data_IF_036189471616
#
_entry.id   IF_036189471616
#
_cell.length_a   1.000
_cell.length_b   1.000
_cell.length_c   1.000
_cell.angle_alpha   90.00
_cell.angle_beta   90.00
_cell.angle_gamma   90.00
#
_symmetry.space_group_name_H-M   'P 1'
#
loop_
_entity.id
_entity.type
_entity.pdbx_description
1 polymer ?
#
# COMPACT_ATOMS: atom_id res chain seq x y z
N UNK A 1 -25.76 13.84 18.85
CA UNK A 1 -24.84 14.03 18.46
C UNK A 1 -23.02 14.03 18.93
N UNK A 2 -22.56 13.08 18.19
CA UNK A 2 -21.16 12.78 19.50
C UNK A 2 -20.33 13.61 18.74
N UNK A 3 -20.00 14.46 19.17
CA UNK A 3 -18.97 15.61 18.40
C UNK A 3 -17.56 14.44 18.18
N UNK A 4 -17.60 14.63 16.85
CA UNK A 4 -16.05 13.80 16.24
C UNK A 4 -14.89 13.82 17.48
N UNK A 5 -14.22 13.31 18.55
CA UNK A 5 -13.23 13.16 19.49
C UNK A 5 -12.22 12.76 17.93
N UNK A 6 -11.36 13.82 17.33
CA UNK A 6 -10.44 13.85 16.66
C UNK A 6 -8.95 14.05 17.53
N UNK A 7 -9.29 14.47 19.14
CA UNK A 7 -8.23 13.97 19.67
C UNK A 7 -8.00 12.63 19.97
N UNK A 8 -8.89 11.94 20.78
CA UNK A 8 -8.77 10.65 20.59
C UNK A 8 -8.27 9.87 19.77
N UNK A 9 -8.48 10.16 18.44
CA UNK A 9 -7.84 9.66 17.09
C UNK A 9 -6.35 9.73 16.71
N UNK A 10 -6.29 10.87 17.50
CA UNK A 10 -4.76 11.02 17.34
C UNK A 10 -4.13 10.77 18.20
N UNK A 11 -4.74 10.52 19.90
CA UNK A 11 -3.89 10.10 20.78
C UNK A 11 -3.97 8.29 20.22
N UNK A 12 -4.38 7.55 19.99
CA UNK A 12 -4.72 6.74 19.35
C UNK A 12 -3.53 6.19 18.69
N UNK A 13 -3.12 6.89 17.47
CA UNK A 13 -2.44 7.34 16.47
C UNK A 13 -0.89 7.11 17.13
N UNK A 14 -0.80 8.15 17.93
CA UNK A 14 0.15 8.42 18.23
C UNK A 14 0.83 7.43 19.36
N UNK A 15 -0.03 6.66 20.27
CA UNK A 15 0.18 5.42 21.05
C UNK A 15 1.19 4.41 20.15
N UNK A 16 0.29 4.41 18.82
CA UNK A 16 0.61 3.06 17.65
C UNK A 16 1.87 3.26 17.08
N UNK A 17 2.20 4.80 16.76
CA UNK A 17 3.90 5.20 16.27
C UNK A 17 4.87 5.06 17.48
N UNK A 18 4.25 5.22 19.05
CA UNK A 18 5.40 5.37 19.71
C UNK A 18 5.14 3.67 20.39
N UNK A 19 4.63 2.46 20.24
CA UNK A 19 4.88 1.65 20.38
C UNK A 19 5.50 0.70 19.55
N UNK A 20 5.57 1.40 17.82
CA UNK A 20 6.30 1.02 16.48
C UNK A 20 7.54 1.80 16.40
N UNK A 21 7.70 2.66 17.16
CA UNK A 21 9.07 3.49 16.88
C UNK A 21 10.41 2.88 16.48
N UNK A 22 10.81 3.09 15.57
CA UNK A 22 12.67 2.32 15.26
C UNK A 22 13.19 4.03 14.75
N UNK A 23 14.10 3.93 15.41
CA UNK A 23 15.65 4.55 15.61
C UNK A 23 15.16 5.96 15.56
N UNK A 24 13.56 6.43 16.60
CA UNK A 24 12.92 7.45 17.02
C UNK A 24 12.52 8.05 15.73
N UNK A 25 12.78 8.02 15.00
CA UNK A 25 12.21 8.63 13.40
C UNK A 25 11.16 7.21 12.79
N UNK A 26 11.62 6.02 12.41
CA UNK A 26 10.57 5.37 11.58
C UNK A 26 9.54 4.67 12.54
N UNK A 27 8.48 4.16 11.72
CA UNK A 27 7.72 3.08 12.10
C UNK A 27 7.65 1.91 11.83
N UNK A 28 7.93 0.82 12.74
CA UNK A 28 8.02 -0.34 11.90
C UNK A 28 6.45 -1.00 11.59
N UNK A 29 6.53 -1.68 10.26
CA UNK A 29 4.95 -2.31 10.28
C UNK A 29 4.26 -3.52 11.68
N UNK A 30 3.36 -2.82 11.74
CA UNK A 30 2.38 -4.19 12.84
C UNK A 30 2.05 -5.64 12.09
N UNK A 31 2.72 -6.42 11.75
CA UNK A 31 2.44 -7.84 10.95
C UNK A 31 1.63 -8.65 11.99
N UNK A 32 1.86 -8.63 13.06
CA UNK A 32 1.52 -9.71 14.17
C UNK A 32 -0.37 -8.48 14.25
N UNK A 33 -0.55 -7.75 14.35
CA UNK A 33 -1.97 -6.98 14.83
C UNK A 33 -1.94 -6.18 13.68
N UNK A 34 -2.22 -5.28 13.59
CA UNK A 34 -2.50 -3.19 13.05
C UNK A 34 -1.45 -3.60 11.82
N UNK A 35 -2.17 -4.43 10.73
CA UNK A 35 -1.14 -4.21 9.74
C UNK A 35 -2.23 -4.79 8.45
N UNK A 36 -1.73 -3.92 6.92
CA UNK A 36 -2.81 -4.23 5.75
C UNK A 36 -2.51 -5.63 5.38
N UNK A 37 -1.57 -6.24 5.98
CA UNK A 37 -1.58 -7.98 5.16
C UNK A 37 -2.62 -9.13 5.98
N UNK A 38 -3.41 -7.93 7.18
CA UNK A 38 -4.13 -8.85 8.38
C UNK A 38 -5.75 -8.48 7.83
N UNK A 39 -5.82 -7.74 6.92
CA UNK A 39 -7.46 -7.68 6.34
C UNK A 39 -7.79 -9.07 5.91
N UNK A 40 -7.22 -9.64 5.43
CA UNK A 40 -8.04 -11.36 5.39
C UNK A 40 -8.43 -12.09 6.56
N UNK A 41 -7.76 -11.48 7.48
CA UNK A 41 -8.40 -12.51 8.82
C UNK A 41 -9.80 -11.67 9.04
N UNK A 42 -9.44 -10.25 8.83
CA UNK A 42 -11.18 -9.37 9.32
C UNK A 42 -12.08 -9.59 8.47
N UNK A 43 -11.57 -10.18 7.17
CA UNK A 43 -12.85 -10.43 6.42
C UNK A 43 -13.07 -11.94 6.32
N UNK A 44 -11.91 -13.08 6.54
CA UNK A 44 -12.47 -14.41 6.84
C UNK A 44 -13.64 -14.62 8.19
N UNK A 45 -13.38 -13.79 9.27
CA UNK A 45 -14.10 -13.88 10.21
C UNK A 45 -15.71 -13.11 9.64
N UNK A 46 -15.86 -12.39 9.11
CA UNK A 46 -17.21 -11.66 8.64
C UNK A 46 -17.97 -13.31 7.74
N UNK A 47 -17.29 -13.61 7.17
CA UNK A 47 -17.90 -14.80 6.37
C UNK A 47 -17.58 -16.27 6.88
N UNK A 48 -16.95 -16.59 8.12
CA UNK A 48 -17.40 -17.38 8.78
C UNK A 48 -15.71 -18.39 8.44
N UNK A 49 -15.38 -18.04 7.18
CA UNK A 49 -13.72 -18.67 6.51
C UNK A 49 -12.57 -18.28 7.48
N UNK A 50 -12.64 -19.80 8.50
CA UNK A 50 -11.69 -19.44 9.51
C UNK A 50 -10.22 -20.05 9.27
N UNK A 51 -9.98 -20.74 8.00
CA UNK A 51 -8.55 -20.53 7.92
C UNK A 51 -7.62 -19.66 7.12
N UNK A 52 -8.41 -18.55 7.00
CA UNK A 52 -8.38 -16.61 6.78
C UNK A 52 -8.26 -16.36 8.18
N UNK A 53 -8.29 -16.86 9.38
CA UNK A 53 -8.12 -15.55 10.89
C UNK A 53 -6.91 -16.77 11.11
N UNK A 54 -5.98 -15.80 10.84
CA UNK A 54 -4.56 -16.35 11.55
C UNK A 54 -3.57 -15.43 12.37
N UNK A 55 -4.85 -14.50 12.42
CA UNK A 55 -3.91 -13.41 12.99
C UNK A 55 -3.92 -12.67 14.63
N UNK A 56 -3.71 -12.03 15.04
CA UNK A 56 -4.05 -11.25 16.46
C UNK A 56 -4.73 -9.83 16.14
N UNK A 57 -5.55 -9.45 15.13
CA UNK A 57 -6.08 -8.84 14.81
C UNK A 57 -7.57 -8.42 16.06
N UNK A 58 -7.51 -7.53 16.57
CA UNK A 58 -8.38 -7.45 17.37
C UNK A 58 -9.80 -7.13 16.63
N UNK A 59 -10.54 -8.07 17.43
CA UNK A 59 -12.27 -7.63 16.48
C UNK A 59 -12.80 -6.34 16.71
N UNK A 60 -12.48 -5.34 17.63
CA UNK A 60 -13.03 -4.32 17.65
C UNK A 60 -12.56 -3.18 16.76
N UNK A 61 -12.05 -3.45 15.84
CA UNK A 61 -11.40 -3.01 14.94
C UNK A 61 -12.33 -2.73 13.40
N UNK A 62 -13.26 -3.52 13.94
CA UNK A 62 -14.76 -3.86 12.64
C UNK A 62 -15.81 -3.39 13.47
N UNK A 63 -16.93 -2.29 13.09
CA UNK A 63 -18.49 -2.53 13.20
C UNK A 63 -18.91 -3.74 13.18
N UNK A 64 -20.29 -3.41 14.04
CA UNK A 64 -21.28 -4.88 14.08
C UNK A 64 -21.06 -5.55 12.41
N UNK A 65 -20.71 -6.44 12.82
CA UNK A 65 -21.05 -7.60 11.32
C UNK A 65 -22.23 -8.53 11.14
N UNK A 66 -23.05 -8.90 12.42
CA UNK A 66 -23.65 -9.67 12.42
C UNK A 66 -24.79 -9.28 11.57
N UNK A 67 -24.93 -10.65 10.49
CA UNK A 67 -26.04 -10.39 9.49
C UNK A 67 -25.22 -9.65 8.29
N UNK A 68 -24.53 -9.05 8.16
CA UNK A 68 -23.44 -9.07 7.44
C UNK A 68 -23.43 -10.26 6.36
N UNK A 69 -23.96 -9.91 4.66
CA UNK A 69 -23.35 -10.43 3.91
C UNK A 69 -22.53 -10.18 2.55
N UNK A 70 -22.64 -8.91 3.10
CA UNK A 70 -21.23 -8.14 2.05
C UNK A 70 -20.38 -7.34 2.49
N UNK A 71 -19.13 -7.19 1.85
CA UNK A 71 -18.39 -7.17 1.92
C UNK A 71 -17.69 -5.75 1.28
N UNK A 72 -17.64 -4.59 0.91
CA UNK A 72 -17.29 -3.55 0.26
C UNK A 72 -15.96 -2.85 0.83
N UNK A 73 -14.85 -3.57 0.21
CA UNK A 73 -13.27 -3.20 0.39
C UNK A 73 -12.72 -1.88 -0.40
N UNK A 74 -12.73 -0.53 0.04
CA UNK A 74 -12.05 0.12 -0.26
C UNK A 74 -10.93 0.90 -0.60
N UNK A 75 -9.77 0.44 -1.39
CA UNK A 75 -8.16 0.71 -1.14
C UNK A 75 -8.62 2.13 -2.14
N UNK A 76 -7.98 3.18 -1.01
CA UNK A 76 -7.67 4.71 -1.56
C UNK A 76 -6.10 4.90 -1.76
N UNK A 77 -5.50 4.40 -3.18
CA UNK A 77 -4.21 4.35 -3.32
C UNK A 77 -3.56 6.19 -2.50
N UNK A 78 -2.50 6.15 -1.45
CA UNK A 78 -1.94 7.20 -1.40
C UNK A 78 -2.71 8.08 -0.23
N UNK A 79 -3.86 7.49 0.53
CA UNK A 79 -4.52 8.11 1.13
C UNK A 79 -4.07 8.13 2.40
N UNK A 80 -3.27 8.50 3.12
CA UNK A 80 -2.75 8.11 4.80
C UNK A 80 -3.84 7.96 5.43
N UNK A 81 -3.21 7.88 6.73
CA UNK A 81 -4.14 8.25 7.87
C UNK A 81 -3.99 9.55 8.75
N UNK A 82 -3.15 10.31 7.89
CA UNK A 82 -2.86 11.55 8.83
C UNK A 82 -3.85 12.74 7.62
N UNK A 83 -4.26 12.19 6.62
CA UNK A 83 -4.50 12.94 5.03
C UNK A 83 -6.03 12.95 5.56
N UNK A 84 -6.31 11.11 5.85
CA UNK A 84 -8.25 11.16 6.50
C UNK A 84 -8.19 12.08 7.62
N UNK A 85 -7.56 12.43 8.53
CA UNK A 85 -8.08 13.56 9.40
C UNK A 85 -8.11 14.54 9.53
N UNK A 86 -6.64 14.96 8.47
CA UNK A 86 -6.96 16.29 8.11
C UNK A 86 -7.72 16.85 7.01
N UNK A 87 -8.35 15.94 6.14
CA UNK A 87 -9.70 16.29 5.14
C UNK A 87 -11.03 16.49 6.40
N UNK A 88 -11.48 14.93 7.27
CA UNK A 88 -12.57 15.53 8.04
C UNK A 88 -12.28 16.55 9.06
N UNK A 89 -11.34 17.08 9.40
CA UNK A 89 -11.26 18.17 10.05
C UNK A 89 -11.80 19.60 9.71
N UNK A 90 -11.38 19.68 7.81
CA UNK A 90 -11.99 20.75 7.17
C UNK A 90 -13.04 20.74 6.23
N UNK A 91 -13.87 19.14 5.72
CA UNK A 91 -14.85 19.07 4.96
C UNK A 91 -15.81 17.92 5.67
N UNK A 92 -16.79 18.33 5.95
CA UNK A 92 -18.30 17.56 6.03
C UNK A 92 -18.68 17.08 5.31
N UNK A 93 -18.10 15.75 4.80
CA UNK A 93 -18.59 15.13 3.87
C UNK A 93 -18.99 13.37 4.22
N UNK A 94 -19.32 12.56 2.80
CA UNK A 94 -19.20 11.38 3.26
C UNK A 94 -17.95 10.84 3.81
N UNK A 95 -17.02 10.85 4.16
CA UNK A 95 -15.85 10.53 4.97
C UNK A 95 -15.85 10.85 5.98
N UNK A 96 -16.15 12.06 6.45
CA UNK A 96 -16.60 12.84 7.99
C UNK A 96 -17.83 11.55 8.93
N UNK A 97 -18.87 11.68 7.57
CA UNK A 97 -20.26 10.82 8.27
C UNK A 97 -19.75 9.38 8.60
N UNK A 98 -18.45 8.41 7.55
CA UNK A 98 -18.31 7.37 8.04
C UNK A 98 -17.50 7.02 9.31
N UNK A 99 -17.01 7.95 9.55
CA UNK A 99 -16.13 8.03 10.37
C UNK A 99 -16.28 8.24 11.84
N UNK A 100 -17.57 9.13 11.86
CA UNK A 100 -18.64 9.60 12.83
C UNK A 100 -19.41 8.31 13.40
N UNK A 101 -19.80 7.64 12.54
CA UNK A 101 -20.83 6.52 12.52
C UNK A 101 -20.13 5.13 12.69
N UNK A 102 -19.00 5.00 12.44
CA UNK A 102 -18.22 3.65 12.38
C UNK A 102 -17.13 4.18 13.28
N UNK A 103 -16.19 2.46 12.84
CA UNK A 103 -15.03 2.65 13.95
C UNK A 103 -13.66 3.11 12.66
N UNK A 104 -13.54 4.26 13.09
CA UNK A 104 -12.04 4.11 12.86
C UNK A 104 -10.27 3.88 13.75
N UNK A 105 -9.19 3.16 12.73
CA UNK A 105 -8.78 3.02 13.42
C UNK A 105 -6.90 2.98 12.57
N UNK A 106 -6.12 2.82 12.93
CA UNK A 106 -4.93 3.28 12.45
C UNK A 106 -4.06 2.25 11.93
N UNK A 107 -3.72 1.59 11.07
CA UNK A 107 -3.18 0.16 10.25
C UNK A 107 -1.71 0.60 10.35
N UNK A 108 -1.00 0.28 10.16
CA UNK A 108 0.39 0.45 9.15
C UNK A 108 0.58 -0.86 7.68
N UNK A 109 0.93 0.14 6.90
CA UNK A 109 1.27 -0.70 5.54
C UNK A 109 2.74 -1.28 5.97
N UNK A 110 2.93 -2.23 4.96
CA UNK A 110 4.06 -2.90 4.96
C UNK A 110 5.35 -2.02 4.44
N UNK A 111 6.99 -2.74 4.69
CA UNK A 111 7.74 -2.00 4.29
C UNK A 111 8.22 -2.87 2.59
N UNK A 112 8.85 -2.12 1.77
CA UNK A 112 8.91 -0.52 1.56
C UNK A 112 7.29 -0.14 1.30
N UNK A 113 6.52 1.26 2.23
CA UNK A 113 5.65 1.81 1.84
C UNK A 113 5.07 1.92 0.43
N UNK A 114 5.04 1.41 -0.35
CA UNK A 114 4.57 1.78 -1.94
C UNK A 114 3.44 0.31 -2.11
N UNK A 115 2.67 1.25 -3.28
CA UNK A 115 1.51 0.51 -3.93
C UNK A 115 1.90 -0.91 -4.08
N UNK A 116 2.64 -1.76 -5.09
CA UNK A 116 3.20 -2.86 -5.34
C UNK A 116 3.33 -3.70 -4.32
N UNK A 117 3.74 -3.40 -3.12
CA UNK A 117 4.45 -4.28 -1.84
C UNK A 117 3.23 -4.29 -1.07
N UNK A 118 2.29 -2.70 -1.19
CA UNK A 118 0.89 -3.23 -0.02
C UNK A 118 -0.28 -3.50 -0.68
N UNK A 119 -0.30 -3.53 -2.15
CA UNK A 119 -1.24 -3.90 -2.92
C UNK A 119 -1.04 -6.16 -3.13
N UNK A 120 0.43 -6.14 -2.88
CA UNK A 120 0.80 -7.63 -3.02
C UNK A 120 0.29 -8.51 -1.68
N UNK A 121 0.33 -7.40 -0.13
CA UNK A 121 0.21 -7.67 0.95
C UNK A 121 -1.20 -7.97 1.32
N UNK A 122 -2.03 -6.85 0.86
CA UNK A 122 -3.58 -7.09 0.94
C UNK A 122 -4.20 -8.08 0.24
N UNK A 123 -3.58 -8.64 -1.21
CA UNK A 123 -4.61 -9.17 -1.74
C UNK A 123 -4.00 -10.90 -1.26
N UNK A 124 -3.03 -10.96 -0.69
CA UNK A 124 -2.39 -12.10 -0.69
C UNK A 124 -2.25 -12.46 0.80
N UNK A 125 -2.86 -11.67 1.56
CA UNK A 125 -2.73 -11.97 3.48
C UNK A 125 -1.30 -12.11 3.43
N UNK A 126 0.35 -12.12 3.09
CA UNK A 126 0.92 -12.23 3.06
C UNK A 126 2.07 -11.41 3.50
N UNK A 127 2.99 -10.95 4.07
CA UNK A 127 4.19 -9.76 4.75
C UNK A 127 4.90 -10.04 3.37
N UNK A 128 6.14 -9.23 3.39
CA UNK A 128 7.08 -8.91 2.23
C UNK A 128 7.98 -9.59 2.05
N UNK A 129 8.30 -10.67 3.43
CA UNK A 129 9.42 -11.69 3.26
C UNK A 129 8.94 -12.89 2.89
N UNK A 130 7.18 -12.92 2.61
CA UNK A 130 7.17 -14.09 1.86
C UNK A 130 6.79 -14.17 0.82
N UNK A 131 6.13 -12.81 0.28
CA UNK A 131 5.63 -12.67 -1.28
C UNK A 131 6.53 -12.04 -1.68
N UNK A 132 8.12 -11.56 -1.19
CA UNK A 132 8.56 -11.03 -2.56
C UNK A 132 8.71 -10.19 -2.96
N UNK A 133 7.82 -9.15 -3.02
CA UNK A 133 7.71 -8.09 -3.50
C UNK A 133 8.09 -6.56 -3.02
N UNK A 134 9.27 -6.00 -3.15
CA UNK A 134 9.90 -5.30 -1.99
C UNK A 134 9.94 -3.93 -2.44
N UNK A 135 9.20 -3.30 -2.77
CA UNK A 135 9.26 -1.87 -3.53
C UNK A 135 9.00 -2.00 -5.45
N UNK A 136 8.80 -0.64 -5.71
CA UNK A 136 8.71 -0.59 -6.99
C UNK A 136 9.44 -1.09 -8.52
N UNK A 137 10.95 -0.91 -8.13
CA UNK A 137 11.90 -1.40 -8.51
C UNK A 137 12.29 -2.95 -7.91
N UNK A 138 13.04 -3.95 -8.11
CA UNK A 138 13.35 -5.15 -7.69
C UNK A 138 14.37 -5.74 -8.40
N UNK A 139 15.52 -5.82 -7.94
CA UNK A 139 16.95 -6.95 -8.34
C UNK A 139 15.82 -8.36 -8.98
N UNK A 140 16.03 -8.90 -9.94
CA UNK A 140 15.49 -10.46 -10.07
C UNK A 140 17.01 -11.13 -10.27
N UNK A 141 17.45 -11.57 -9.35
CA UNK A 141 18.57 -12.41 -9.58
C UNK A 141 18.42 -13.66 -10.33
N UNK A 142 17.15 -14.23 -10.29
CA UNK A 142 17.08 -15.47 -11.76
C UNK A 142 16.91 -15.17 -12.86
N UNK A 143 16.39 -13.81 -13.27
CA UNK A 143 16.31 -13.12 -14.31
C UNK A 143 17.60 -12.17 -14.46
N UNK A 144 18.37 -11.88 -13.67
CA UNK A 144 19.35 -11.28 -14.04
C UNK A 144 18.98 -9.50 -14.52
N UNK A 145 18.06 -9.70 -13.84
CA UNK A 145 17.67 -7.78 -14.34
C UNK A 145 16.78 -7.31 -13.25
N UNK A 146 16.91 -5.77 -13.36
CA UNK A 146 15.98 -4.93 -12.81
C UNK A 146 14.51 -4.73 -13.06
N UNK A 147 13.54 -4.85 -12.13
CA UNK A 147 12.25 -5.37 -12.67
C UNK A 147 10.87 -4.16 -12.17
N UNK A 148 10.38 -3.78 -12.78
CA UNK A 148 9.17 -2.68 -12.50
C UNK A 148 8.07 -3.68 -11.81
N UNK A 149 8.19 -3.62 -10.94
CA UNK A 149 7.10 -4.19 -9.86
C UNK A 149 5.50 -3.80 -10.15
N UNK A 150 4.94 -2.79 -10.98
CA UNK A 150 3.51 -2.78 -10.89
C UNK A 150 3.57 -3.69 -12.48
N UNK A 151 4.69 -3.58 -13.43
CA UNK A 151 4.34 -4.21 -14.65
C UNK A 151 4.85 -4.95 -14.99
N UNK A 152 5.71 -5.82 -13.91
CA UNK A 152 6.19 -6.84 -14.10
C UNK A 152 7.66 -7.09 -15.75
N UNK A 153 7.66 -6.13 -15.67
CA UNK A 153 8.27 -5.17 -16.80
C UNK A 153 10.00 -5.72 -16.54
N UNK A 154 11.10 -6.02 -17.30
CA UNK A 154 12.55 -5.36 -17.17
C UNK A 154 12.65 -3.85 -17.41
N UNK A 155 13.37 -3.13 -16.74
CA UNK A 155 13.58 -1.94 -16.98
C UNK A 155 14.76 -1.13 -16.82
N UNK A 156 15.94 -2.91 -16.57
CA UNK A 156 16.97 -3.08 -16.60
C UNK A 156 17.81 -4.36 -16.87
N UNK A 157 18.55 -4.36 -18.13
CA UNK A 157 19.08 -5.67 -17.86
C UNK A 157 18.25 -6.33 -19.08
N UNK A 158 18.33 -7.73 -19.47
CA UNK A 158 17.55 -8.44 -20.13
C UNK A 158 16.40 -9.56 -19.83
N UNK A 159 15.69 -9.69 -19.83
CA UNK A 159 14.26 -10.75 -19.59
C UNK A 159 13.18 -10.74 -20.47
N UNK A 160 12.85 -11.68 -20.33
CA UNK A 160 11.28 -11.81 -20.82
C UNK A 160 9.70 -11.67 -19.92
N UNK A 161 9.24 -10.57 -20.44
CA UNK A 161 8.14 -9.59 -19.53
C UNK A 161 6.59 -10.94 -18.83
N UNK A 162 6.46 -11.86 -19.92
CA UNK A 162 5.66 -12.50 -19.52
C UNK A 162 6.29 -13.73 -18.68
N UNK A 163 7.17 -13.84 -18.16
CA UNK A 163 8.05 -15.16 -17.49
C UNK A 163 7.84 -14.75 -16.17
N UNK A 164 8.12 -13.55 -15.62
CA UNK A 164 8.60 -13.14 -14.48
C UNK A 164 6.99 -13.05 -13.35
N UNK A 165 5.93 -12.63 -14.60
CA UNK A 165 4.87 -12.46 -13.24
C UNK A 165 3.82 -13.93 -13.87
N UNK A 166 4.17 -14.35 -14.96
CA UNK A 166 3.59 -16.16 -14.35
C UNK A 166 4.53 -17.23 -13.63
N UNK A 167 5.64 -16.74 -13.14
CA UNK A 167 6.74 -17.73 -12.64
C UNK A 167 6.50 -16.95 -10.80
N UNK A 168 5.94 -15.71 -10.62
CA UNK A 168 5.63 -15.13 -9.10
C UNK A 168 4.24 -15.62 -9.21
N UNK A 169 3.02 -15.95 -10.39
CA UNK A 169 1.96 -16.05 -9.72
C UNK A 169 1.93 -17.84 -9.40
N UNK A 170 2.90 -18.42 -9.49
CA UNK A 170 2.77 -19.77 -9.15
C UNK A 170 2.67 -19.78 -7.57
N UNK A 171 4.40 -18.92 -7.07
CA UNK A 171 4.64 -18.92 -5.84
C UNK A 171 3.36 -17.90 -4.82
N UNK A 172 2.93 -17.11 -5.30
CA UNK A 172 2.01 -16.22 -4.44
C UNK A 172 0.75 -16.21 -5.13
N UNK A 173 0.08 -16.55 -4.44
CA UNK A 173 -1.88 -16.39 -4.65
C UNK A 173 -2.62 -15.46 -3.90
N UNK A 174 -3.73 -15.10 -4.33
CA UNK A 174 -4.24 -14.55 -3.17
C UNK A 174 -5.58 -15.38 -3.10
N UNK A 175 -5.38 -14.68 -1.35
CA UNK A 175 -6.11 -15.24 -0.56
C UNK A 175 -8.40 -15.42 -0.96
N UNK A 176 -8.62 -14.42 -1.28
CA UNK A 176 -10.14 -14.33 -1.92
C UNK A 176 -10.48 -15.47 -2.63
N UNK A 177 -10.12 -16.61 -3.22
CA UNK A 177 -10.67 -17.35 -4.14
C UNK A 177 -10.88 -18.44 -3.32
N UNK A 178 -10.52 -18.65 -1.66
CA UNK A 178 -10.86 -19.19 -0.57
C UNK A 178 -12.42 -18.79 -0.30
N UNK A 179 -12.48 -17.82 -0.31
CA UNK A 179 -14.05 -17.24 0.23
C UNK A 179 -14.87 -18.38 -0.76
N UNK A 180 -14.80 -18.44 -2.14
CA UNK A 180 -15.78 -19.02 -3.16
C UNK A 180 -16.08 -20.06 -2.50
N UNK A 181 -15.23 -21.16 -1.54
CA UNK A 181 -15.76 -22.40 -0.58
C UNK A 181 -16.97 -22.21 -0.12
N UNK A 182 -16.62 -20.75 0.35
CA UNK A 182 -18.16 -20.84 1.61
C UNK A 182 -18.97 -20.12 1.07
N UNK A 183 -19.01 -20.20 -0.72
CA UNK A 183 -20.36 -19.50 -1.04
C UNK A 183 -19.97 -18.39 -1.11
N UNK A 184 -19.06 -17.30 -0.75
CA UNK A 184 -19.16 -16.05 -1.19
C UNK A 184 -18.61 -15.17 -2.88
N UNK A 185 -19.38 -14.60 -3.26
CA UNK A 185 -18.39 -14.46 -4.76
C UNK A 185 -17.77 -12.74 -4.60
N UNK A 186 -16.45 -13.30 -5.23
CA UNK A 186 -15.49 -12.19 -4.73
C UNK A 186 -14.95 -11.03 -6.22
N UNK A 187 -15.21 -9.81 -6.41
CA UNK A 187 -15.15 -9.59 -7.17
C UNK A 187 -14.09 -8.32 -7.09
N UNK A 188 -13.31 -7.67 -8.06
CA UNK A 188 -12.36 -6.65 -7.76
C UNK A 188 -13.00 -5.61 -8.77
N UNK A 189 -13.42 -4.14 -8.50
CA UNK A 189 -13.31 -3.18 -9.39
C UNK A 189 -11.79 -2.13 -9.75
N UNK A 190 -11.33 -1.76 -10.69
CA UNK A 190 -10.05 -1.10 -10.66
C UNK A 190 -10.55 -0.64 -11.94
N UNK A 191 -9.32 0.38 -11.90
CA UNK A 191 -8.74 1.30 -13.60
C UNK A 191 -8.73 0.10 -14.17
N UNK A 192 -9.52 0.49 -15.69
CA UNK A 192 -9.19 -0.25 -16.95
C UNK A 192 -7.63 0.13 -17.49
N UNK A 193 -6.93 0.71 -17.32
CA UNK A 193 -5.62 0.21 -17.64
C UNK A 193 -4.82 -0.15 -16.82
N UNK A 194 -5.15 -0.85 -15.69
CA UNK A 194 -4.38 -1.44 -14.37
C UNK A 194 -4.73 -3.03 -15.11
N UNK A 195 -6.07 -3.05 -15.70
CA UNK A 195 -6.47 -4.62 -15.88
C UNK A 195 -5.50 -5.30 -16.89
N UNK A 196 -4.90 -6.96 -15.86
CA UNK A 196 -3.77 -7.36 -16.77
C UNK A 196 -2.90 -6.78 -17.02
N UNK A 197 -2.25 -6.15 -16.00
CA UNK A 197 -0.79 -5.52 -15.78
C UNK A 197 -0.31 -6.60 -15.12
N UNK A 198 1.00 -6.82 -14.93
CA UNK A 198 2.02 -7.30 -14.18
C UNK A 198 1.43 -8.14 -13.09
N UNK A 199 1.61 -7.08 -12.24
CA UNK A 199 0.78 -7.26 -10.66
C UNK A 199 -0.59 -7.78 -10.54
N UNK A 200 -1.14 -7.09 -11.20
CA UNK A 200 -2.84 -7.57 -11.72
C UNK A 200 -2.91 -9.16 -11.81
N UNK A 201 -2.47 -9.42 -12.97
CA UNK A 201 -2.39 -10.49 -12.89
C UNK A 201 -1.81 -12.05 -11.96
N UNK A 202 -0.94 -11.10 -11.05
CA UNK A 202 -0.78 -12.06 -9.94
C UNK A 202 -1.65 -12.52 -8.40
N UNK A 203 -2.13 -10.45 -8.29
CA UNK A 203 -2.95 -10.08 -7.05
C UNK A 203 -4.36 -10.64 -7.28
N UNK A 204 -4.71 -10.71 -8.72
CA UNK A 204 -6.24 -10.41 -9.58
C UNK A 204 -6.49 -12.13 -9.92
N UNK A 205 -5.63 -12.92 -9.49
CA UNK A 205 -5.46 -14.53 -10.95
C UNK A 205 -6.63 -15.10 -9.82
N UNK A 206 -7.56 -15.58 -10.84
CA UNK A 206 -8.82 -16.64 -10.19
C UNK A 206 -10.34 -15.58 -9.73
N UNK A 207 -9.98 -14.21 -9.59
CA UNK A 207 -11.10 -13.40 -9.42
C UNK A 207 -11.36 -12.70 -10.63
N UNK A 208 -12.81 -12.11 -10.63
CA UNK A 208 -13.79 -11.67 -11.57
C UNK A 208 -13.39 -9.64 -11.26
N UNK A 209 -12.60 -9.58 -11.99
CA UNK A 209 -12.69 -8.05 -12.49
C UNK A 209 -13.29 -7.30 -13.35
N UNK A 210 -13.94 -5.85 -12.56
CA UNK A 210 -14.84 -5.01 -13.52
C UNK A 210 -13.86 -4.16 -13.74
N UNK A 211 -13.43 -3.46 -15.10
CA UNK A 211 -13.22 -2.54 -15.38
C UNK A 211 -13.69 -1.33 -15.06
N UNK A 212 -13.45 -0.16 -14.75
CA UNK A 212 -13.81 1.32 -15.10
C UNK A 212 -12.96 2.16 -16.00
N UNK A 213 -13.61 3.18 -16.47
CA UNK A 213 -13.01 4.20 -17.34
C UNK A 213 -12.65 5.07 -16.42
N UNK A 214 -13.66 5.84 -16.36
CA UNK A 214 -13.67 7.21 -15.46
C UNK A 214 -14.41 7.00 -13.62
N UNK A 215 -13.65 7.82 -13.03
CA UNK A 215 -13.75 7.52 -11.32
C UNK A 215 -15.48 7.98 -11.27
N UNK A 216 -16.32 8.32 -12.17
CA UNK A 216 -17.60 8.77 -11.85
C UNK A 216 -18.44 7.41 -12.11
N UNK A 217 -17.68 6.36 -12.63
CA UNK A 217 -18.80 5.13 -12.99
C UNK A 217 -18.30 3.86 -12.12
N UNK A 218 -16.98 4.17 -11.44
CA UNK A 218 -16.53 3.08 -10.32
C UNK A 218 -17.57 2.78 -9.75
N UNK A 219 -18.23 3.44 -8.88
CA UNK A 219 -19.18 3.23 -7.49
C UNK A 219 -20.98 2.97 -8.25
N UNK A 220 -20.56 3.44 -9.46
CA UNK A 220 -22.45 2.77 -10.59
C UNK A 220 -21.79 1.23 -10.47
N UNK A 221 -20.59 0.48 -11.05
CA UNK A 221 -20.40 -0.62 -11.01
C UNK A 221 -20.83 -1.19 -9.25
N UNK A 222 -20.04 -0.48 -8.17
CA UNK A 222 -19.94 -1.23 -7.30
C UNK A 222 -21.39 -1.34 -7.00
N UNK A 223 -22.02 -0.46 -7.29
CA UNK A 223 -23.72 -0.74 -6.89
C UNK A 223 -24.17 -1.56 -7.47
N UNK A 224 -24.32 -1.82 -8.72
CA UNK A 224 -25.05 -3.06 -9.36
C UNK A 224 -24.80 -4.04 -8.81
N UNK A 225 -23.43 -4.50 -8.33
CA UNK A 225 -23.06 -5.41 -8.03
C UNK A 225 -23.59 -6.09 -6.91
N UNK A 226 -23.64 -4.63 -5.48
CA UNK A 226 -24.10 -5.01 -4.11
C UNK A 226 -25.74 -5.17 -4.15
N UNK A 227 -26.54 -4.50 -5.43
CA UNK A 227 -27.94 -4.96 -5.47
C UNK A 227 -27.94 -6.10 -5.95
N UNK A 228 -27.33 -7.16 -6.08
CA UNK A 228 -27.72 -8.78 -6.31
C UNK A 228 -27.53 -9.35 -5.09
N UNK A 229 -28.56 -10.15 -4.72
CA UNK A 229 -28.21 -10.86 -3.64
C UNK A 229 -27.19 -12.15 -3.28
N UNK A 230 -27.12 -12.37 -2.03
CA UNK A 230 -26.19 -13.63 -1.78
C UNK A 230 -24.52 -12.96 -1.38
N UNK A 231 -24.23 -13.49 -0.74
CA UNK A 231 -22.44 -13.12 0.17
C UNK A 231 -21.29 -12.86 -1.03
N UNK A 232 -20.72 -11.89 -0.55
CA UNK A 232 -20.30 -10.88 -1.68
C UNK A 232 -18.55 -10.19 -1.02
N UNK A 233 -17.49 -10.66 -1.29
CA UNK A 233 -16.70 -9.72 -1.03
C UNK A 233 -16.71 -8.90 -2.46
N UNK A 234 -16.30 -7.22 -2.43
CA UNK A 234 -15.75 -6.99 -3.51
C UNK A 234 -14.90 -5.85 -3.29
N UNK A 235 -13.83 -6.08 -3.55
CA UNK A 235 -12.74 -4.70 -3.54
C UNK A 235 -12.81 -3.75 -4.62
N UNK A 236 -12.90 -2.27 -3.95
CA UNK A 236 -12.55 -1.16 -5.10
C UNK A 236 -11.40 -0.69 -4.66
N UNK A 237 -10.40 -0.80 -6.20
CA UNK A 237 -8.79 -0.04 -5.80
C UNK A 237 -9.29 1.18 -6.81
N UNK A 238 -8.95 2.64 -6.02
CA UNK A 238 -8.73 3.84 -6.46
C UNK A 238 -7.37 5.00 -6.72
N UNK A 239 -7.12 4.82 -7.69
CA UNK A 239 -5.55 5.55 -7.91
C UNK A 239 -5.43 7.34 -7.74
N UNK A 240 -6.31 7.90 -7.81
CA UNK A 240 -6.29 9.55 -8.04
C UNK A 240 -5.76 10.61 -6.90
N UNK A 241 -5.69 9.83 -5.89
CA UNK A 241 -5.00 10.70 -4.95
C UNK A 241 -3.76 10.50 -4.99
N UNK A 242 -2.97 9.35 -4.87
CA UNK A 242 -1.48 8.80 -5.27
C UNK A 242 -0.95 9.34 -6.78
N UNK A 243 -1.65 9.33 -7.55
CA UNK A 243 -1.11 10.01 -8.98
C UNK A 243 -1.18 11.62 -9.07
N UNK A 244 -1.86 12.41 -8.66
CA UNK A 244 -1.93 13.63 -8.23
C UNK A 244 -0.29 14.46 -6.97
N UNK A 245 -0.80 13.75 -6.02
CA UNK A 245 0.04 13.47 -5.26
C UNK A 245 1.55 13.30 -5.41
N UNK A 246 1.67 12.66 -6.10
CA UNK A 246 3.63 12.40 -6.99
C UNK A 246 3.66 13.29 -7.53
N UNK A 247 2.60 14.11 -8.68
CA UNK A 247 2.64 15.61 -9.21
C UNK A 247 2.69 16.76 -8.92
N UNK A 248 2.22 16.84 -7.52
CA UNK A 248 1.39 18.50 -7.40
C UNK A 248 2.01 18.79 -6.06
N UNK A 249 2.51 16.99 -4.88
CA UNK A 249 2.54 17.52 -3.63
C UNK A 249 1.28 16.87 -3.08
N UNK A 250 1.43 16.26 -2.06
CA UNK A 250 0.35 15.98 -0.87
C UNK A 250 -0.18 17.30 -0.55
N UNK A 251 0.13 18.30 -0.15
CA UNK A 251 -0.69 19.44 0.68
C UNK A 251 -1.10 20.58 -1.04
N UNK A 252 -1.15 20.11 -2.03
CA UNK A 252 -1.89 20.60 -3.34
C UNK A 252 -3.01 20.74 -3.34
N UNK A 253 -3.52 21.70 -4.07
CA UNK A 253 -5.29 22.05 -4.08
C UNK A 253 -5.73 21.18 -5.08
N UNK A 254 -5.10 20.41 -5.94
CA UNK A 254 -5.47 19.51 -6.80
C UNK A 254 -5.53 18.37 -5.76
N UNK A 255 -4.78 17.62 -4.84
CA UNK A 255 -4.98 16.81 -4.11
C UNK A 255 -6.14 16.68 -3.51
N UNK A 256 -6.69 17.94 -2.80
CA UNK A 256 -7.60 18.28 -2.06
C UNK A 256 -8.80 18.29 -2.65
N UNK A 257 -8.78 18.27 -4.42
CA UNK A 257 -10.06 18.71 -5.05
C UNK A 257 -10.58 17.11 -5.56
N UNK A 258 -8.89 16.29 -5.68
CA UNK A 258 -9.14 14.96 -5.82
C UNK A 258 -9.70 13.97 -4.58
N UNK A 259 -9.79 14.44 -3.73
CA UNK A 259 -10.32 13.97 -2.04
C UNK A 259 -11.75 14.39 -2.21
N UNK A 260 -12.02 15.76 -2.36
CA UNK A 260 -13.67 16.28 -2.42
C UNK A 260 -14.56 15.61 -3.09
N UNK A 261 -14.01 15.16 -4.42
CA UNK A 261 -14.15 14.67 -5.49
C UNK A 261 -14.82 13.56 -5.14
N UNK A 262 -13.84 12.48 -4.67
CA UNK A 262 -14.16 11.00 -3.97
C UNK A 262 -15.01 10.87 -3.26
N UNK A 263 -14.67 12.09 -2.70
CA UNK A 263 -15.84 11.65 -1.11
C UNK A 263 -17.56 12.52 -1.42
N UNK A 264 -17.80 13.27 -2.97
CA UNK A 264 -18.81 13.46 -3.37
C UNK A 264 -19.31 12.29 -4.42
N UNK A 265 -18.79 11.48 -4.59
CA UNK A 265 -19.14 10.53 -5.88
C UNK A 265 -19.31 9.65 -4.50
N UNK A 266 -18.89 9.22 -3.41
CA UNK A 266 -19.51 8.33 -2.43
C UNK A 266 -20.71 8.44 -1.70
N UNK A 267 -20.49 10.21 -1.45
CA UNK A 267 -21.94 10.57 -0.54
C UNK A 267 -23.05 9.83 -1.60
N UNK A 268 -23.39 10.21 -3.07
CA UNK A 268 -23.85 9.87 -3.85
C UNK A 268 -24.35 8.21 -4.14
N UNK A 269 -22.88 7.54 -4.19
CA UNK A 269 -23.33 6.00 -4.17
C UNK A 269 -24.25 5.27 -3.02
N UNK A 270 -23.58 5.84 -1.63
CA UNK A 270 -24.38 5.65 -0.36
C UNK A 270 -26.31 6.09 -0.55
N UNK A 271 -26.57 7.40 -0.84
CA UNK A 271 -27.85 7.89 -1.27
C UNK A 271 -28.74 6.90 -2.18
N UNK A 272 -27.80 6.20 -2.97
CA UNK A 272 -28.47 5.43 -4.17
C UNK A 272 -28.57 3.81 -3.88
N UNK A 273 -27.76 3.22 -2.79
CA UNK A 273 -28.46 2.20 -2.36
C UNK A 273 -29.53 1.40 -1.92
N UNK A 274 -29.76 0.79 -2.44
CA UNK A 274 -31.23 0.38 -1.73
C UNK A 274 -31.43 -0.12 -0.35
N UNK A 275 -32.52 -0.28 0.60
CA UNK A 275 -32.04 -0.44 2.26
C UNK A 275 -31.97 -1.54 2.46
N UNK A 276 -31.94 -2.95 1.62
CA UNK A 276 -31.94 -4.21 1.57
C UNK A 276 -30.27 -4.22 1.44
N UNK A 277 -29.50 -3.71 0.46
CA UNK A 277 -28.15 -3.75 0.23
C UNK A 277 -27.71 -2.57 1.12
N UNK A 278 -27.85 -1.91 2.08
CA UNK A 278 -27.42 -1.22 3.16
C UNK A 278 -27.37 -2.10 4.89
N UNK A 279 -28.34 -2.49 4.45
CA UNK A 279 -28.46 -3.44 6.06
C UNK A 279 -27.74 -4.35 5.75
N UNK A 280 -27.15 -5.51 4.69
CA UNK A 280 -26.23 -6.46 4.39
C UNK A 280 -25.10 -5.85 3.94
N UNK A 281 -24.71 -4.84 4.61
CA UNK A 281 -23.64 -3.98 3.60
C UNK A 281 -22.19 -3.46 4.41
N UNK A 282 -21.42 -4.44 5.19
CA UNK A 282 -20.64 -3.69 5.94
C UNK A 282 -19.63 -2.92 4.77
N UNK A 283 -19.13 -1.67 4.67
CA UNK A 283 -17.87 -0.51 3.91
C UNK A 283 -16.74 -0.93 5.26
N UNK A 284 -15.27 -1.08 4.40
CA UNK A 284 -14.34 -1.06 4.48
C UNK A 284 -13.27 0.04 4.07
N UNK A 285 -13.13 1.01 4.62
CA UNK A 285 -11.87 2.35 3.40
C UNK A 285 -10.82 1.90 4.16
N UNK A 286 -9.60 1.94 3.09
CA UNK A 286 -7.92 1.77 3.71
C UNK A 286 -7.42 2.42 2.71
N UNK A 287 -6.09 2.65 2.59
CA UNK A 287 -4.87 2.90 1.75
C UNK A 287 -4.21 1.64 1.58
N UNK A 288 -3.16 1.38 0.69
CA UNK A 288 -2.10 0.87 0.45
C UNK A 288 -1.04 1.89 1.41
N UNK A 289 -0.71 3.14 1.21
CA UNK A 289 0.51 3.65 1.90
C UNK A 289 0.07 5.50 1.99
N UNK A 290 0.60 6.04 2.42
CA UNK A 290 0.72 7.59 3.02
C UNK A 290 1.79 8.16 1.81
N UNK A 291 1.89 9.36 1.54
CA UNK A 291 3.07 10.43 0.84
C UNK A 291 3.23 11.18 1.71
N UNK A 292 4.43 11.50 1.57
CA UNK A 292 5.21 12.40 1.99
C UNK A 292 6.09 13.80 0.75
N UNK A 293 5.60 14.90 0.92
CA UNK A 293 6.37 15.63 0.31
C UNK A 293 7.72 15.80 -0.32
N UNK A 294 7.65 15.88 -1.12
CA UNK A 294 9.30 15.84 -1.47
C UNK A 294 9.98 17.35 -2.22
N UNK A 295 10.99 17.79 -1.07
CA UNK A 295 11.12 19.41 -1.26
C UNK A 295 12.61 19.02 -2.82
N UNK A 296 13.53 17.76 -2.24
CA UNK A 296 14.57 18.07 -3.04
C UNK A 296 14.93 16.28 -3.70
N UNK A 297 15.11 15.99 -4.80
CA UNK A 297 15.17 14.72 -5.76
C UNK A 297 16.71 14.93 -5.53
N UNK A 298 17.64 13.86 -4.94
CA UNK A 298 18.94 13.59 -5.39
C UNK A 298 18.98 12.67 -5.96
N UNK A 299 19.94 12.64 -7.74
CA UNK A 299 19.80 11.88 -8.44
C UNK A 299 21.27 11.56 -8.34
N UNK A 300 21.24 9.91 -7.51
CA UNK A 300 22.64 9.45 -7.37
C UNK A 300 23.50 8.99 -8.59
N UNK A 301 22.89 8.53 -9.70
CA UNK A 301 23.88 8.65 -11.18
C UNK A 301 24.93 9.78 -11.28
N UNK A 302 24.40 11.30 -10.54
CA UNK A 302 25.17 12.09 -10.72
C UNK A 302 26.49 12.14 -9.83
N UNK A 303 26.26 11.38 -8.76
CA UNK A 303 26.95 11.28 -7.60
C UNK A 303 28.25 9.97 -7.65
N UNK A 304 29.43 10.67 -8.26
CA UNK A 304 30.15 9.61 -9.50
C UNK A 304 30.87 8.55 -7.90
N UNK A 305 31.24 9.45 -6.65
CA UNK A 305 31.69 8.68 -5.71
C UNK A 305 30.32 7.40 -5.15
N UNK A 306 29.06 7.72 -5.29
CA UNK A 306 28.49 6.70 -5.14
C UNK A 306 28.16 5.14 -6.32
N UNK A 307 27.97 6.38 -7.78
CA UNK A 307 27.39 5.08 -8.69
C UNK A 307 28.56 4.04 -9.17
N UNK A 308 29.97 5.16 -9.23
CA UNK A 308 31.15 4.02 -9.65
C UNK A 308 31.64 3.13 -8.56
N UNK A 309 30.74 2.53 -7.75
CA UNK A 309 30.90 1.60 -6.42
C UNK A 309 29.74 0.74 -6.49
N UNK A 310 28.53 1.20 -7.10
CA UNK A 310 27.67 0.06 -7.17
C UNK A 310 27.79 -0.74 -8.07
N UNK A 311 27.24 -2.41 -7.86
CA UNK A 311 27.10 -3.41 -8.75
C UNK A 311 26.32 -3.40 -9.87
N UNK A 312 25.13 -2.95 -9.11
CA UNK A 312 24.04 -2.29 -10.40
C UNK A 312 23.31 -1.15 -10.00
N UNK A 313 22.07 -0.48 -11.32
CA UNK A 313 21.52 0.71 -10.58
C UNK A 313 20.84 0.31 -9.08
N UNK A 314 20.30 1.28 -8.32
CA UNK A 314 19.62 0.90 -6.90
C UNK A 314 18.51 0.71 -7.28
N UNK A 315 17.52 -0.14 -6.47
CA UNK A 315 16.54 -0.42 -6.65
C UNK A 315 15.46 0.02 -5.67
N UNK A 316 14.38 -0.46 -5.56
CA UNK A 316 13.13 -0.06 -4.17
C UNK A 316 12.48 1.38 -4.93
N UNK A 317 12.59 2.20 -4.02
CA UNK A 317 11.52 3.54 -3.93
C UNK A 317 12.09 5.05 -4.05
N UNK A 318 11.35 5.75 -4.31
CA UNK A 318 12.62 7.34 -4.00
C UNK A 318 12.59 7.14 -2.49
N UNK A 319 12.18 6.85 -1.54
CA UNK A 319 12.31 7.01 -0.25
C UNK A 319 12.78 5.50 0.98
N UNK A 320 13.42 4.42 0.25
CA UNK A 320 13.64 3.82 0.01
C UNK A 320 14.41 2.44 -0.67
N UNK A 321 15.65 3.26 -0.67
CA UNK A 321 16.70 2.56 -2.02
C UNK A 321 17.44 1.95 -1.17
N UNK A 322 17.60 0.52 -2.17
CA UNK A 322 18.30 -0.90 -1.72
C UNK A 322 19.52 -0.74 -2.82
N UNK A 323 20.85 -0.84 -2.39
CA UNK A 323 22.12 -0.78 -2.83
C UNK A 323 22.83 -1.69 -2.99
N UNK A 324 23.08 -2.12 -4.34
CA UNK A 324 24.34 -3.18 -4.51
C UNK A 324 25.61 -2.94 -4.67
N UNK A 325 26.48 -3.15 -3.46
CA UNK A 325 27.72 -2.55 -3.89
C UNK A 325 29.07 -3.63 -4.64
N UNK A 326 30.07 -3.24 -5.40
CA UNK A 326 31.01 -4.12 -5.65
C UNK A 326 31.67 -4.50 -4.99
N UNK A 327 31.91 -5.83 -5.08
CA UNK A 327 32.48 -6.73 -3.79
C UNK A 327 33.66 -6.28 -2.84
N UNK A 328 34.26 -5.60 -3.40
CA UNK A 328 35.86 -4.62 -3.28
C UNK A 328 35.73 -3.18 -2.16
N UNK A 329 34.07 -2.84 -2.49
CA UNK A 329 33.96 -1.26 -2.31
C UNK A 329 32.85 -1.20 -1.45
N UNK A 330 32.23 -2.15 -0.67
CA UNK A 330 31.57 -2.49 0.05
C UNK A 330 31.62 -1.02 1.57
N UNK A 331 33.47 -1.32 1.81
CA UNK A 331 32.92 0.25 2.92
C UNK A 331 32.97 1.24 2.78
N UNK A 332 33.75 1.58 1.16
CA UNK A 332 33.80 2.83 0.58
C UNK A 332 32.63 3.06 0.37
N UNK A 333 31.59 2.68 -0.49
CA UNK A 333 30.33 3.05 -1.05
C UNK A 333 29.36 3.14 0.92
N UNK A 334 29.91 2.51 1.38
CA UNK A 334 28.65 2.57 3.19
C UNK A 334 29.45 4.32 3.52
N UNK A 335 30.59 4.61 2.97
CA UNK A 335 31.45 5.74 3.81
C UNK A 335 31.08 6.97 2.51
N UNK A 336 30.62 6.76 1.03
CA UNK A 336 29.91 7.76 0.19
C UNK A 336 28.37 8.28 0.80
N UNK A 337 27.95 6.89 0.94
CA UNK A 337 26.40 7.11 1.42
C UNK A 337 26.46 8.27 2.66
N UNK A 338 26.86 7.63 3.22
CA UNK A 338 26.92 8.86 4.46
C UNK A 338 27.57 10.28 4.39
N UNK A 339 27.78 10.22 3.65
CA UNK A 339 28.49 11.51 2.77
C UNK A 339 27.41 12.88 2.36
N UNK A 340 26.89 11.85 1.06
CA UNK A 340 26.67 12.38 -0.04
C UNK A 340 25.24 13.01 0.10
N UNK A 341 24.32 11.32 0.82
CA UNK A 341 23.01 11.18 1.44
C UNK A 341 22.24 12.06 2.12
N UNK A 342 22.70 13.17 2.38
CA UNK A 342 21.96 14.03 3.17
C UNK A 342 20.23 13.88 3.49
N UNK A 343 19.97 13.81 4.57
CA UNK A 343 18.41 13.84 4.66
C UNK A 343 17.87 11.87 4.76
N UNK A 344 19.18 10.89 4.89
CA UNK A 344 18.96 9.20 4.56
C UNK A 344 19.65 9.25 5.97
N UNK A 345 18.64 8.04 6.06
CA UNK A 345 19.67 6.78 7.39
C UNK A 345 19.90 5.59 6.43
N UNK A 346 21.35 5.50 6.12
CA UNK A 346 22.25 4.16 5.63
C UNK A 346 22.31 3.39 6.81
N UNK A 347 21.41 2.04 5.84
CA UNK A 347 21.60 1.17 7.36
C UNK A 347 22.07 -0.71 6.07
N UNK A 348 22.42 -1.40 6.88
CA UNK A 348 22.79 -2.54 6.55
C UNK A 348 21.40 -3.56 6.72
N UNK A 349 20.94 -3.93 5.32
CA UNK A 349 19.73 -4.86 5.42
C UNK A 349 19.46 -5.83 6.55
N UNK A 350 21.08 -6.36 7.45
CA UNK A 350 20.58 -7.30 8.25
C UNK A 350 19.86 -6.78 9.41
N UNK A 351 19.74 -5.45 9.89
CA UNK A 351 19.19 -4.46 10.75
C UNK A 351 17.95 -4.49 10.27
N UNK A 352 17.32 -4.41 9.62
CA UNK A 352 16.32 -4.17 9.06
C UNK A 352 15.46 -5.61 8.89
N UNK A 353 15.98 -6.76 9.15
CA UNK A 353 15.35 -7.69 9.07
C UNK A 353 15.39 -8.24 10.49
N UNK A 354 16.31 -7.82 11.29
CA UNK A 354 16.13 -7.76 12.71
C UNK A 354 15.33 -7.51 13.76
N UNK A 355 15.10 -6.39 13.12
CA UNK A 355 13.61 -5.20 13.17
C UNK A 355 12.55 -5.74 13.02
N UNK A 356 12.20 -6.94 12.06
CA UNK A 356 11.47 -7.19 11.67
C UNK A 356 10.47 -6.66 10.21
N UNK A 357 11.25 -5.06 9.93
CA UNK A 357 10.68 -4.38 8.84
C UNK A 357 10.01 -4.88 7.91
N UNK A 358 10.18 -6.37 7.20
CA UNK A 358 9.84 -6.73 6.03
C UNK A 358 8.60 -8.18 6.30
N UNK A 359 8.39 -8.61 7.93
CA UNK A 359 8.02 -9.30 8.69
C UNK A 359 8.70 -10.64 8.92
N UNK A 360 8.13 -11.61 9.61
CA UNK A 360 9.23 -12.35 10.42
C UNK A 360 8.97 -14.13 9.22
N UNK A 361 10.40 -15.03 8.94
CA UNK A 361 9.78 -16.26 8.99
C UNK A 361 11.24 -16.87 9.04
N UNK A 362 11.52 -18.03 8.66
CA UNK A 362 12.73 -18.85 9.06
C UNK A 362 13.62 -19.40 7.70
N UNK A 363 12.97 -18.35 6.62
CA UNK A 363 14.25 -18.63 5.95
C UNK A 363 14.35 -17.05 5.33
N UNK A 364 15.19 -16.07 5.17
CA UNK A 364 15.57 -14.55 4.86
C UNK A 364 16.45 -14.66 3.77
N UNK A 365 16.82 -16.01 3.25
CA UNK A 365 18.30 -15.84 2.01
C UNK A 365 16.82 -15.34 1.00
N UNK A 366 16.10 -15.94 0.50
CA UNK A 366 15.46 -15.53 -0.57
C UNK A 366 15.53 -13.64 -0.50
N UNK A 367 15.25 -12.84 0.52
CA UNK A 367 15.04 -11.65 0.59
C UNK A 367 16.01 -10.67 0.69
N UNK A 368 17.52 -11.44 1.23
CA UNK A 368 18.76 -10.81 1.15
C UNK A 368 19.23 -10.84 0.10
N UNK A 369 18.38 -11.19 -1.03
CA UNK A 369 18.90 -11.48 -2.41
C UNK A 369 18.37 -9.86 -3.20
N UNK A 370 16.94 -9.61 -2.37
CA UNK A 370 16.47 -8.58 -3.03
C UNK A 370 17.16 -6.88 -2.17
N UNK A 371 17.47 -7.12 -1.40
CA UNK A 371 17.61 -5.65 -0.81
C UNK A 371 19.31 -5.61 -0.37
N UNK A 372 20.08 -6.37 -1.30
CA UNK A 372 21.11 -5.57 -1.22
C UNK A 372 22.22 -5.33 -0.11
N UNK A 373 22.98 -4.84 -0.04
CA UNK A 373 24.07 -4.48 0.63
C UNK A 373 23.88 -3.65 1.77
N UNK A 374 23.10 -2.46 0.97
CA UNK A 374 22.78 -1.31 1.73
C UNK A 374 21.08 -0.80 1.46
N UNK A 375 20.76 0.05 2.46
CA UNK A 375 19.24 0.56 2.84
C UNK A 375 19.06 1.91 2.65
N UNK A 376 18.94 2.70 1.97
CA UNK A 376 18.84 4.30 2.10
C UNK A 376 17.20 4.57 2.75
N UNK A 377 16.99 5.02 3.88
CA UNK A 377 15.89 5.38 4.18
C UNK A 377 15.76 6.53 4.38
N UNK A 378 14.83 7.49 3.53
CA UNK A 378 14.58 8.83 3.59
C UNK A 378 14.08 9.05 5.24
N UNK A 379 14.42 10.20 6.06
CA UNK A 379 13.84 10.92 7.51
C UNK A 379 13.91 12.41 7.09
N UNK A 380 13.50 12.43 5.86
CA UNK A 380 13.09 14.11 5.94
C UNK A 380 12.33 14.19 4.61
N UNK A 381 12.22 15.51 3.75
CA UNK A 381 11.71 15.70 2.66
C UNK A 381 12.28 15.24 1.57
N UNK A 382 13.48 14.60 1.44
CA UNK A 382 14.33 14.09 0.21
C UNK A 382 14.09 13.27 -0.33
N UNK A 383 14.02 12.76 -1.67
CA UNK A 383 13.29 11.39 -2.26
C UNK A 383 14.98 11.22 -3.58
N UNK A 384 14.89 9.68 -3.11
CA UNK A 384 16.15 9.76 -4.43
C UNK A 384 15.39 9.07 -5.42
N UNK A 385 16.70 9.35 -6.60
CA UNK A 385 16.38 8.90 -8.07
C UNK A 385 17.47 8.35 -8.84
N UNK A 386 17.21 7.13 -9.37
CA UNK A 386 18.49 6.88 -9.86
C UNK A 386 17.71 6.46 -11.55
N UNK A 387 17.47 7.99 -12.75
CA UNK A 387 16.89 7.34 -13.90
C UNK A 387 17.89 6.65 -14.96
N UNK A 388 17.28 5.39 -15.07
CA UNK A 388 18.02 3.85 -16.09
C UNK A 388 18.14 4.30 -17.47
N UNK A 389 17.41 5.39 -18.11
CA UNK A 389 17.00 6.42 -19.50
C UNK A 389 17.22 7.91 -19.40
N UNK A 390 18.30 8.42 -20.16
CA UNK A 390 18.28 9.75 -20.62
C UNK A 390 16.89 10.44 -19.86
N UNK A 391 15.86 9.84 -20.55
CA UNK A 391 14.38 10.58 -20.63
C UNK A 391 13.85 10.13 -19.53
N UNK A 392 14.27 9.53 -18.33
CA UNK A 392 13.53 9.86 -17.24
C UNK A 392 13.78 10.81 -16.04
N UNK A 393 14.80 11.55 -16.58
CA UNK A 393 15.22 12.78 -15.88
C UNK A 393 14.10 13.84 -15.53
N UNK A 394 13.30 13.84 -16.91
CA UNK A 394 12.20 14.99 -16.58
C UNK A 394 10.75 14.60 -15.61
N UNK A 395 10.78 13.52 -14.78
CA UNK A 395 9.94 13.22 -13.74
C UNK A 395 10.43 13.21 -12.34
N UNK A 396 10.28 14.87 -12.08
CA UNK A 396 9.88 15.48 -10.86
C UNK A 396 8.97 15.60 -10.02
N UNK A 397 8.97 14.76 -8.84
CA UNK A 397 8.11 14.25 -8.15
C UNK A 397 7.57 15.36 -7.17
N UNK A 398 6.83 15.48 -6.69
CA UNK A 398 6.59 16.63 -5.41
C UNK A 398 6.07 15.58 -4.31
N UNK A 399 5.49 14.47 -4.58
CA UNK A 399 5.29 13.78 -3.31
C UNK A 399 5.82 12.41 -3.70
N UNK A 400 6.02 11.94 -2.45
CA UNK A 400 6.90 10.36 -2.51
C UNK A 400 6.90 9.39 -1.53
N UNK A 401 6.79 8.28 -1.63
CA UNK A 401 6.46 7.11 -0.40
C UNK A 401 7.43 5.96 -0.69
N UNK A 402 7.30 4.70 0.01
CA UNK A 402 8.11 3.60 0.33
C UNK A 402 8.93 3.85 1.05
N UNK A 403 9.25 4.81 2.35
CA UNK A 403 9.68 4.92 3.64
C UNK A 403 9.15 4.17 4.34
N UNK A 404 9.64 4.56 5.57
CA UNK A 404 9.20 4.51 7.26
C UNK A 404 8.32 5.08 8.00
N UNK A 405 8.68 6.59 7.53
CA UNK A 405 8.14 7.28 8.51
C UNK A 405 6.18 7.40 8.49
N UNK A 406 5.95 7.97 9.72
CA UNK A 406 4.46 7.69 10.30
C UNK A 406 3.44 8.22 8.47
N UNK A 407 3.84 9.21 8.58
CA UNK A 407 3.49 9.69 7.00
C UNK A 407 2.91 8.77 5.86
N UNK A 408 3.84 7.82 5.65
CA UNK A 408 4.09 7.00 4.37
C UNK A 408 3.54 5.31 5.15
N UNK A 409 3.62 5.35 6.69
CA UNK A 409 3.23 3.72 6.81
C UNK A 409 1.79 3.59 7.69
N UNK A 410 1.53 4.79 7.95
CA UNK A 410 0.31 4.82 8.87
C UNK A 410 -1.05 5.42 7.91
N UNK A 411 -2.44 4.30 8.00
CA UNK A 411 -3.11 3.76 6.88
C UNK A 411 -4.34 3.75 7.78
N UNK A 412 -5.40 4.52 7.41
CA UNK A 412 -6.91 4.37 8.02
C UNK A 412 -7.46 2.74 7.96
N UNK A 413 -7.73 2.50 8.79
CA UNK A 413 -9.07 1.11 8.74
C UNK A 413 -10.16 1.78 9.25
N UNK A 414 -10.77 2.15 8.26
CA UNK A 414 -12.65 2.56 8.61
C UNK A 414 -13.48 1.87 8.24
N UNK A 415 -14.27 1.59 9.09
CA UNK A 415 -15.85 0.49 8.94
C UNK A 415 -16.50 0.62 9.78
N UNK A 416 -17.75 0.79 8.67
CA UNK A 416 -19.13 0.92 8.89
C UNK A 416 -20.27 0.11 8.53
N UNK A 417 -21.22 -0.67 9.33
CA UNK A 417 -22.37 -1.39 8.41
C UNK A 417 -23.08 0.09 7.76
N UNK A 418 -23.66 -0.31 6.82
CA UNK A 418 -24.14 1.16 5.94
C UNK A 418 -25.17 1.60 6.11
N UNK A 419 -26.35 0.54 7.04
CA UNK A 419 -27.60 0.78 7.70
C UNK A 419 -27.33 1.73 8.11
N UNK A 420 -25.74 2.18 8.94
CA UNK A 420 -25.88 3.64 9.55
C UNK A 420 -25.82 5.01 8.96
N UNK A 421 -25.40 4.72 7.58
CA UNK A 421 -25.41 5.52 6.93
C UNK A 421 -26.78 6.80 6.47
#
# INVERSE_FOLDING_TARGET
>A
MHCLDIGTLEEERDALVARRSFLNRFVLPDYESLNLSNIKSLVGRIFGAHSLDNSAIPSQVLDDFDGIERVLLIIMDGFGYNRLLNHIKSHNGALSELVEKGILKSLTSPFPATTSTSLASIFTGMPPVEHGIVGYQMFSREYGCVVNALDMKPVYGYSSEVEIARDLSRKVKPWMPVLSNHGVRTLVVTKASIVGSGLSRVIHADLDVIPYMLESEMFVKCRRELEHQGPMFLALYYSGVDTLEHRYGPNSEEVRNEIESFDFLLKNFLKQLSDAAKNETLIILTSDHGVCETQRTIYMKDILEVASRLQLPPVGDSRAAFLYAKQAEKENLRRALQRELDGFTIMEPADLIEAGAFGRTSDYEPLKSLIGDFAALSNGPNGLSYPYYENDRNREQNGGHGGMTAEEVLVPLLSMRLSKA
#
